data_IF_182150928902
#
_entry.id   IF_182150928902
#
_cell.length_a   1.000
_cell.length_b   1.000
_cell.length_c   1.000
_cell.angle_alpha   90.00
_cell.angle_beta   90.00
_cell.angle_gamma   90.00
#
_symmetry.space_group_name_H-M   'P 1'
#
loop_
_entity.id
_entity.type
_entity.pdbx_description
1 polymer ?
#
# COMPACT_ATOMS: atom_id res chain seq x y z
N UNK A 1 22.68 -22.66 -30.45
CA UNK A 1 22.22 -21.38 -30.34
C UNK A 1 20.77 -21.13 -30.06
N UNK A 2 20.32 -21.31 -28.67
CA UNK A 2 18.87 -21.62 -28.53
C UNK A 2 18.22 -19.99 -28.25
N UNK A 3 17.71 -19.54 -29.32
CA UNK A 3 16.79 -18.28 -28.79
C UNK A 3 16.05 -18.68 -27.56
N UNK A 4 16.12 -18.04 -26.58
CA UNK A 4 15.24 -17.66 -25.70
C UNK A 4 14.03 -16.59 -26.29
N UNK A 5 12.95 -17.31 -26.20
CA UNK A 5 11.34 -16.60 -26.56
C UNK A 5 11.63 -15.37 -25.45
N UNK A 6 11.45 -14.41 -25.63
CA UNK A 6 11.05 -13.39 -24.81
C UNK A 6 9.45 -13.43 -24.55
N UNK A 7 9.80 -14.34 -23.62
CA UNK A 7 8.13 -14.61 -22.82
C UNK A 7 7.98 -13.19 -22.50
N UNK A 8 6.47 -12.54 -23.16
CA UNK A 8 6.63 -11.21 -22.10
C UNK A 8 5.85 -11.81 -20.63
N UNK A 9 6.17 -10.71 -19.91
CA UNK A 9 6.06 -10.16 -18.73
C UNK A 9 4.19 -10.71 -18.28
N UNK A 10 3.56 -12.09 -18.76
CA UNK A 10 2.34 -12.21 -18.08
C UNK A 10 2.20 -11.96 -16.79
N UNK A 11 1.47 -10.72 -16.54
CA UNK A 11 0.76 -10.44 -15.37
C UNK A 11 -0.69 -11.88 -14.67
N UNK A 12 -0.58 -12.35 -13.23
CA UNK A 12 -1.76 -12.77 -13.37
C UNK A 12 -2.50 -12.23 -12.42
N UNK A 13 -3.42 -13.12 -12.65
CA UNK A 13 -5.35 -12.16 -11.56
C UNK A 13 -4.30 -12.23 -10.65
N UNK A 14 -3.80 -12.69 -10.00
CA UNK A 14 -3.30 -11.86 -8.35
C UNK A 14 -2.73 -10.49 -8.40
N UNK A 15 -1.45 -10.55 -9.37
CA UNK A 15 -1.18 -8.97 -9.27
C UNK A 15 -1.83 -8.01 -10.15
N UNK A 16 -2.95 -8.48 -10.91
CA UNK A 16 -4.58 -7.43 -11.41
C UNK A 16 -4.59 -6.73 -9.92
N UNK A 17 -5.12 -8.03 -9.52
CA UNK A 17 -6.15 -7.49 -7.67
C UNK A 17 -5.15 -6.73 -6.86
N UNK A 18 -3.73 -7.09 -6.97
CA UNK A 18 -3.10 -6.30 -6.02
C UNK A 18 -3.12 -4.81 -6.74
N UNK A 19 -2.97 -4.76 -7.95
CA UNK A 19 -2.34 -3.27 -8.95
C UNK A 19 -3.76 -2.34 -8.87
N UNK A 20 -4.91 -2.65 -8.76
CA UNK A 20 -6.02 -2.37 -8.44
C UNK A 20 -6.31 -2.33 -7.40
N UNK A 21 -6.07 -2.37 -6.31
CA UNK A 21 -6.19 -2.30 -4.90
C UNK A 21 -4.97 -1.01 -4.32
N UNK A 22 -4.00 -1.01 -4.91
CA UNK A 22 -2.88 -0.13 -4.38
C UNK A 22 -3.56 1.12 -5.51
N UNK A 23 -4.32 1.14 -7.09
CA UNK A 23 -4.81 2.05 -7.87
C UNK A 23 -5.89 2.67 -6.80
N UNK A 24 -6.74 2.01 -6.33
CA UNK A 24 -7.60 2.40 -5.57
C UNK A 24 -7.09 2.94 -4.31
N UNK A 25 -6.44 2.67 -3.48
CA UNK A 25 -5.64 3.30 -2.42
C UNK A 25 -4.95 4.33 -2.77
N UNK A 26 -3.84 4.67 -4.17
CA UNK A 26 -3.29 6.30 -4.99
C UNK A 26 -4.86 6.95 -5.12
N UNK A 27 -6.13 6.55 -5.24
CA UNK A 27 -6.57 8.02 -5.24
C UNK A 27 -7.70 8.59 -3.84
N UNK A 28 -7.58 7.14 -2.99
CA UNK A 28 -8.32 7.12 -1.72
C UNK A 28 -7.11 8.44 -1.08
N UNK A 29 -5.70 8.11 -1.74
CA UNK A 29 -4.90 9.33 -0.97
C UNK A 29 -4.69 10.94 -1.34
N UNK A 30 -5.36 10.70 -2.70
CA UNK A 30 -5.01 11.73 -3.50
C UNK A 30 -6.32 12.50 -3.14
N UNK A 31 -7.10 12.26 -2.57
CA UNK A 31 -8.40 12.65 -2.14
C UNK A 31 -8.26 13.25 -0.42
N UNK A 32 -7.53 12.69 0.06
CA UNK A 32 -7.08 13.29 1.71
C UNK A 32 -7.60 15.17 1.91
N UNK A 33 -6.62 15.68 1.00
CA UNK A 33 -7.09 16.76 1.15
C UNK A 33 -8.40 17.49 1.14
N UNK A 34 -9.24 16.57 0.56
CA UNK A 34 -10.64 17.42 0.78
C UNK A 34 -11.38 16.97 1.89
N UNK A 35 -10.79 16.35 2.59
CA UNK A 35 -11.36 15.94 4.06
C UNK A 35 -12.72 15.22 4.14
N UNK A 36 -13.38 14.33 2.89
CA UNK A 36 -14.50 14.11 2.96
C UNK A 36 -14.82 13.09 4.04
N UNK A 37 -14.42 12.54 5.34
CA UNK A 37 -14.81 12.30 5.98
C UNK A 37 -14.38 12.85 7.50
N UNK A 38 -14.20 14.12 7.61
CA UNK A 38 -13.56 15.13 8.10
C UNK A 38 -12.42 14.51 9.09
N UNK A 39 -11.97 14.90 10.30
CA UNK A 39 -10.58 14.49 11.31
C UNK A 39 -10.30 13.24 11.51
N UNK A 40 -11.35 11.95 11.24
CA UNK A 40 -10.99 10.45 11.22
C UNK A 40 -10.60 9.64 9.71
N UNK A 41 -10.45 11.01 9.10
CA UNK A 41 -9.99 10.28 7.42
C UNK A 41 -8.34 10.43 6.94
N UNK A 42 -7.71 11.31 8.09
CA UNK A 42 -6.27 11.89 7.73
C UNK A 42 -5.56 10.27 7.80
N UNK A 43 -4.37 10.55 6.57
CA UNK A 43 -3.48 9.74 6.27
C UNK A 43 -2.52 9.04 7.68
N UNK A 44 -2.41 8.25 8.14
CA UNK A 44 -1.40 7.40 9.31
C UNK A 44 -0.17 7.27 8.60
N UNK A 45 0.57 8.63 9.04
CA UNK A 45 2.24 8.83 8.51
C UNK A 45 3.11 8.21 10.26
N UNK A 46 3.98 7.28 9.95
CA UNK A 46 4.62 7.00 11.24
C UNK A 46 3.75 7.03 12.27
N UNK A 47 2.77 6.50 12.41
CA UNK A 47 1.47 6.30 13.62
C UNK A 47 1.11 7.33 13.66
N UNK A 48 1.25 8.62 13.13
CA UNK A 48 0.47 9.69 13.95
C UNK A 48 -0.94 10.35 12.30
N UNK A 49 -1.86 10.10 12.88
CA UNK A 49 -2.97 10.64 12.19
C UNK A 49 -2.95 12.04 11.67
N UNK A 50 -2.32 12.50 10.02
CA UNK A 50 -2.32 13.69 9.88
C UNK A 50 -3.62 14.94 9.57
N UNK A 51 -3.66 15.96 10.13
CA UNK A 51 -4.61 16.86 9.80
C UNK A 51 -4.21 17.96 9.32
N UNK A 52 -5.13 18.62 8.41
CA UNK A 52 -4.60 20.03 7.73
C UNK A 52 -3.35 20.06 6.56
N UNK A 53 -2.53 20.90 6.83
CA UNK A 53 -1.30 21.11 5.84
C UNK A 53 -1.22 19.67 5.56
N UNK A 54 -0.34 19.28 6.88
CA UNK A 54 0.73 18.16 6.90
C UNK A 54 -0.21 17.07 5.58
N UNK A 55 -1.53 16.34 5.99
CA UNK A 55 -2.10 15.44 5.45
C UNK A 55 -2.40 15.79 3.75
N UNK A 56 -2.59 17.34 3.51
CA UNK A 56 -2.84 17.74 2.45
C UNK A 56 -1.76 17.67 1.57
N UNK A 57 -0.38 17.10 1.94
CA UNK A 57 0.94 17.45 1.27
C UNK A 57 1.14 16.00 1.45
N UNK A 58 1.21 15.38 2.41
CA UNK A 58 1.44 13.76 2.61
C UNK A 58 1.10 12.37 2.39
N UNK A 59 -0.57 13.25 2.33
CA UNK A 59 -1.45 12.41 1.40
C UNK A 59 -1.52 12.00 0.12
N UNK A 60 -1.34 13.07 -0.79
CA UNK A 60 -1.10 12.87 -2.32
C UNK A 60 0.48 12.30 -2.63
N UNK A 61 1.21 12.91 -1.73
CA UNK A 61 2.36 12.22 -2.11
C UNK A 61 3.00 10.75 -2.07
N UNK A 62 2.18 10.32 -0.87
CA UNK A 62 1.94 8.88 -0.65
C UNK A 62 0.90 8.30 -1.87
N UNK A 63 -0.18 8.70 -2.55
CA UNK A 63 -0.81 8.52 -3.39
C UNK A 63 -0.22 8.11 -4.74
N UNK A 64 0.41 9.22 -4.77
CA UNK A 64 1.28 9.39 -5.80
C UNK A 64 2.75 8.18 -5.87
N UNK A 65 3.31 7.54 -5.05
CA UNK A 65 4.04 6.26 -4.64
C UNK A 65 2.85 4.96 -4.63
N UNK A 66 1.98 4.84 -4.15
CA UNK A 66 0.82 3.91 -4.73
C UNK A 66 0.54 3.94 -5.93
N UNK A 67 0.00 4.80 -6.71
CA UNK A 67 0.15 5.21 -8.20
C UNK A 67 1.07 4.18 -9.22
N UNK A 68 2.43 4.71 -8.87
CA UNK A 68 3.76 4.52 -9.40
C UNK A 68 4.01 2.82 -9.10
N UNK A 69 3.70 2.13 -8.04
CA UNK A 69 3.88 1.28 -7.22
C UNK A 69 2.68 0.29 -8.27
N UNK A 70 2.02 0.87 -8.45
CA UNK A 70 0.53 -0.04 -8.99
C UNK A 70 0.79 -0.03 -10.45
N UNK A 71 0.81 1.31 -11.38
CA UNK A 71 1.60 1.11 -12.23
C UNK A 71 2.69 -0.03 -12.93
N UNK A 72 3.64 -0.09 -11.76
CA UNK A 72 4.81 -0.86 -11.69
C UNK A 72 4.34 -2.40 -11.84
N UNK A 73 3.59 -2.76 -11.14
CA UNK A 73 2.79 -3.84 -10.58
C UNK A 73 1.90 -4.29 -12.51
N UNK A 74 1.33 -3.70 -12.62
CA UNK A 74 1.03 -3.51 -14.41
C UNK A 74 1.42 -4.06 -15.14
N UNK A 75 3.02 -3.29 -14.93
CA UNK A 75 3.21 -3.25 -16.74
C UNK A 75 4.35 -3.97 -16.14
N UNK A 76 4.84 -5.03 -14.87
CA UNK A 76 5.49 -5.73 -14.41
C UNK A 76 6.59 -5.27 -14.53
N UNK A 77 6.86 -4.05 -13.83
CA UNK A 77 8.48 -3.47 -14.15
C UNK A 77 9.30 -3.85 -12.78
N UNK A 78 10.79 -4.02 -13.12
CA UNK A 78 11.36 -4.25 -11.94
C UNK A 78 11.23 -3.31 -11.06
N UNK A 79 11.46 -2.09 -11.08
CA UNK A 79 11.17 -1.20 -10.07
C UNK A 79 10.29 -1.50 -9.23
N UNK A 80 9.36 -1.77 -9.07
CA UNK A 80 8.18 -2.69 -8.46
C UNK A 80 8.42 -3.46 -7.65
N UNK A 81 9.61 -4.10 -7.53
CA UNK A 81 10.03 -4.89 -6.79
C UNK A 81 10.56 -4.18 -5.48
N UNK A 82 11.29 -3.78 -5.48
CA UNK A 82 12.11 -2.83 -4.23
C UNK A 82 10.66 -2.16 -3.26
N UNK A 83 10.10 -0.86 -4.29
CA UNK A 83 9.28 -0.38 -3.92
C UNK A 83 7.71 -1.23 -3.03
N UNK A 84 7.61 -2.84 -3.44
CA UNK A 84 6.88 -3.39 -2.86
C UNK A 84 6.94 -3.83 -1.49
N UNK A 85 8.38 -4.35 -0.98
CA UNK A 85 8.81 -4.25 0.00
C UNK A 85 9.00 -3.26 1.12
N UNK A 86 9.72 -2.15 0.26
CA UNK A 86 9.43 -0.92 1.14
C UNK A 86 8.47 -0.17 1.75
N UNK A 87 7.11 -0.53 0.62
CA UNK A 87 5.56 -0.36 1.44
C UNK A 87 5.87 -1.50 2.36
N UNK A 88 5.59 -2.74 2.32
CA UNK A 88 5.36 -3.89 3.45
C UNK A 88 5.86 -3.46 4.95
N UNK A 89 7.60 -3.19 4.53
CA UNK A 89 8.10 -2.54 5.91
C UNK A 89 7.62 -1.08 6.63
N UNK A 90 7.28 -0.80 5.50
CA UNK A 90 6.37 0.59 5.95
C UNK A 90 5.17 0.84 6.83
N UNK A 91 4.25 -0.14 6.16
CA UNK A 91 3.12 -1.12 6.75
C UNK A 91 3.50 -1.57 8.18
N UNK A 92 4.33 -2.13 8.28
CA UNK A 92 4.50 -2.48 9.48
C UNK A 92 4.76 -1.53 10.65
N UNK A 93 5.78 -0.77 10.27
CA UNK A 93 6.24 0.68 11.04
C UNK A 93 5.04 0.99 11.36
N UNK A 94 4.40 1.67 10.54
CA UNK A 94 3.49 2.66 10.92
C UNK A 94 2.06 2.10 11.65
N UNK A 95 1.80 0.78 11.52
CA UNK A 95 0.86 0.36 12.55
C UNK A 95 1.54 0.05 13.96
N UNK A 96 2.81 -0.63 13.94
CA UNK A 96 3.25 -0.63 15.06
C UNK A 96 3.31 0.89 15.79
N UNK A 97 3.71 1.81 14.90
CA UNK A 97 3.86 2.98 15.69
C UNK A 97 2.85 3.66 16.20
N UNK A 98 1.43 3.69 15.09
CA UNK A 98 0.08 3.60 15.63
C UNK A 98 -0.22 3.03 17.00
N UNK A 99 -0.17 1.68 17.04
CA UNK A 99 -0.50 1.11 18.22
C UNK A 99 0.12 1.79 19.44
N UNK A 100 1.61 2.06 19.52
CA UNK A 100 2.21 3.01 20.51
C UNK A 100 1.86 4.40 20.93
N UNK A 101 1.22 5.23 19.54
CA UNK A 101 1.20 6.49 19.74
C UNK A 101 -0.21 7.22 20.07
N UNK A 102 -1.47 6.37 19.41
CA UNK A 102 -2.35 6.39 19.65
C UNK A 102 -3.00 5.53 20.78
N UNK A 103 -3.86 6.79 21.28
CA UNK A 103 -4.79 5.95 22.66
C UNK A 103 -6.03 5.30 21.87
N UNK A 104 -6.03 3.95 22.66
CA UNK A 104 -7.10 3.19 22.28
C UNK A 104 -8.55 3.39 23.37
N UNK A 105 -9.37 4.23 22.26
CA UNK A 105 -10.53 4.53 22.68
C UNK A 105 -11.22 3.29 23.09
N UNK A 106 -12.03 3.13 24.39
CA UNK A 106 -12.88 2.28 25.06
C UNK A 106 -13.85 1.11 24.16
N UNK A 107 -13.82 0.08 24.03
CA UNK A 107 -14.96 -1.06 23.36
C UNK A 107 -14.74 -2.22 22.44
N UNK A 108 -15.02 -2.99 22.76
CA UNK A 108 -14.65 -4.35 21.88
C UNK A 108 -14.50 -4.05 20.30
N UNK A 109 -15.76 -3.34 19.89
CA UNK A 109 -15.59 -2.97 18.31
C UNK A 109 -14.36 -2.64 17.69
N UNK A 110 -13.98 -1.66 18.50
CA UNK A 110 -13.02 -0.68 17.90
C UNK A 110 -11.46 -1.77 18.17
N UNK A 111 -11.50 -2.73 19.16
CA UNK A 111 -10.17 -3.40 19.09
C UNK A 111 -11.09 -4.78 17.84
N UNK A 112 -11.94 -5.23 17.88
CA UNK A 112 -11.95 -6.05 16.98
C UNK A 112 -11.32 -5.32 15.19
N UNK A 113 -12.09 -4.12 14.97
CA UNK A 113 -12.08 -3.26 13.61
C UNK A 113 -10.24 -3.37 13.60
N UNK A 114 -10.04 -2.70 14.34
CA UNK A 114 -8.05 -2.53 14.58
C UNK A 114 -7.94 -3.93 14.27
N UNK A 115 -7.56 -5.04 14.88
CA UNK A 115 -6.87 -6.37 14.27
C UNK A 115 -7.34 -7.10 13.43
N UNK A 116 -8.71 -6.98 12.63
CA UNK A 116 -9.50 -6.83 11.06
C UNK A 116 -7.82 -6.03 10.42
N UNK A 117 -8.33 -4.42 10.23
CA UNK A 117 -7.68 -4.25 9.71
C UNK A 117 -5.88 -4.11 9.68
N UNK A 118 -5.20 -4.50 10.82
CA UNK A 118 -3.99 -4.92 10.71
C UNK A 118 -3.99 -6.14 10.08
N UNK A 119 -4.22 -6.91 9.91
CA UNK A 119 -4.19 -8.30 9.07
C UNK A 119 -4.20 -7.92 8.01
N UNK A 120 -5.24 -7.46 7.76
CA UNK A 120 -5.64 -7.13 6.27
C UNK A 120 -4.15 -6.48 5.75
N UNK A 121 -3.95 -5.30 6.55
CA UNK A 121 -3.00 -4.31 5.92
C UNK A 121 -1.71 -4.94 5.81
N UNK A 122 -1.38 -6.24 6.80
CA UNK A 122 -0.04 -6.65 6.62
C UNK A 122 -0.36 -7.86 5.52
N UNK A 123 -1.20 -8.34 5.07
CA UNK A 123 -1.60 -9.82 4.20
C UNK A 123 -1.46 -9.04 3.16
N UNK A 124 -2.16 -7.81 2.44
CA UNK A 124 -1.94 -7.46 1.12
C UNK A 124 -1.28 -6.65 1.47
N UNK A 125 0.49 -6.33 1.73
CA UNK A 125 1.30 -5.63 1.49
C UNK A 125 2.13 -6.32 1.28
N UNK A 126 2.43 -7.23 2.32
CA UNK A 126 3.37 -8.93 1.85
C UNK A 126 3.00 -9.16 1.12
N UNK A 127 2.04 -9.68 1.12
CA UNK A 127 1.04 -10.72 -0.19
C UNK A 127 1.86 -10.53 -1.53
N UNK A 128 1.47 -9.08 -1.82
CA UNK A 128 2.19 -8.12 -2.97
C UNK A 128 3.39 -8.16 -2.90
N UNK A 129 3.93 -7.83 -2.01
CA UNK A 129 5.50 -8.07 -2.59
C UNK A 129 6.30 -9.54 -2.35
N UNK A 130 5.80 -10.73 -1.82
CA UNK A 130 5.76 -11.88 -2.15
C UNK A 130 5.52 -12.24 -3.64
N UNK A 131 4.45 -12.09 -3.79
CA UNK A 131 3.70 -12.53 -5.26
C UNK A 131 4.47 -12.09 -6.76
N UNK A 132 5.39 -10.67 -5.77
CA UNK A 132 6.05 -9.63 -7.03
C UNK A 132 7.34 -10.40 -7.26
N UNK A 133 7.78 -10.94 -6.15
CA UNK A 133 9.01 -11.70 -5.83
C UNK A 133 9.71 -13.16 -6.48
N UNK A 134 8.00 -13.94 -6.23
CA UNK A 134 8.03 -14.94 -7.25
C UNK A 134 7.91 -14.72 -8.60
N UNK A 135 8.00 -13.52 -9.01
CA UNK A 135 7.80 -13.32 -10.83
C UNK A 135 9.13 -12.26 -11.01
N UNK A 136 9.63 -12.41 -9.76
CA UNK A 136 10.89 -11.25 -10.56
C UNK A 136 11.78 -11.74 -11.51
N UNK A 137 12.40 -12.46 -12.46
CA UNK A 137 12.53 -13.01 -13.76
C UNK A 137 12.24 -12.70 -14.65
N UNK A 138 10.49 -12.20 -14.69
CA UNK A 138 9.60 -12.06 -15.42
C UNK A 138 9.82 -10.82 -15.64
N UNK A 139 9.95 -9.67 -14.42
CA UNK A 139 10.08 -8.47 -14.90
C UNK A 139 11.01 -7.66 -15.50
N UNK A 140 10.42 -6.90 -16.24
CA UNK A 140 10.59 -5.90 -16.90
C UNK A 140 11.72 -4.80 -16.85
#
# INVERSE_FOLDING_TARGET
MSTHAHVPAVRDRTLTVFAVVFGLLAVSNFLKPLQLGGSRTGFVFLGQRLSGTPNAIIGPLFGLYLLLYAVGIWRMRRYALPMAWAYAAYVVVNLLLFNVRTPRPPGTGYLLFGLVYMVVAVAVSSGAAWALSKRKDALA
#
